data_IF_536913245153
#
_entry.id   IF_536913245153
#
_cell.length_a   1.000
_cell.length_b   1.000
_cell.length_c   1.000
_cell.angle_alpha   90.00
_cell.angle_beta   90.00
_cell.angle_gamma   90.00
#
_symmetry.space_group_name_H-M   'P 1'
#
loop_
_entity.id
_entity.type
_entity.pdbx_description
1 polymer ?
#
# COMPACT_ATOMS: atom_id res chain seq x y z
N UNK A 1 5.54 5.54 2.73
CA UNK A 1 4.72 5.23 1.76
C UNK A 1 3.26 6.17 1.78
N UNK A 2 3.29 6.54 0.22
CA UNK A 2 2.10 7.68 -0.24
C UNK A 2 0.82 6.75 -0.66
N UNK A 3 0.14 7.32 0.41
CA UNK A 3 -1.44 6.99 0.50
C UNK A 3 -2.01 7.76 -1.29
N UNK A 4 -3.60 7.00 -1.49
CA UNK A 4 -3.98 7.63 -2.46
C UNK A 4 -5.39 7.66 -2.15
N UNK A 5 -6.05 8.66 -2.91
CA UNK A 5 -7.63 8.42 -2.90
C UNK A 5 -7.84 7.33 -3.46
N UNK A 6 -8.63 6.67 -2.86
CA UNK A 6 -9.35 5.22 -3.01
C UNK A 6 -8.77 4.56 -2.36
N UNK A 7 -7.67 4.66 -1.60
CA UNK A 7 -6.71 3.22 -1.06
C UNK A 7 -7.44 3.21 0.15
N UNK A 8 -7.30 1.82 0.42
CA UNK A 8 -8.07 1.40 2.01
C UNK A 8 -6.74 1.36 2.81
N UNK A 9 -7.80 1.64 4.24
CA UNK A 9 -6.32 2.01 5.14
C UNK A 9 -7.01 1.51 6.76
N UNK A 10 -6.01 1.00 7.54
CA UNK A 10 -6.23 0.97 9.35
C UNK A 10 -5.83 2.35 9.54
N UNK A 11 -7.00 2.99 10.53
CA UNK A 11 -6.50 3.71 11.55
C UNK A 11 -6.11 3.56 12.69
N UNK A 12 -4.99 4.03 13.53
CA UNK A 12 -4.53 3.82 14.91
C UNK A 12 -5.22 4.54 15.61
N UNK A 13 -6.49 4.06 16.69
CA UNK A 13 -6.95 4.63 18.07
C UNK A 13 -6.21 5.18 18.96
N UNK A 14 -5.41 4.75 19.10
CA UNK A 14 -4.32 4.88 20.34
C UNK A 14 -3.80 3.98 21.92
N UNK A 15 -3.45 4.17 22.05
CA UNK A 15 -3.26 3.49 23.46
C UNK A 15 -4.85 3.92 24.29
N UNK A 16 -5.40 2.57 24.77
CA UNK A 16 -6.80 2.89 25.25
C UNK A 16 -5.84 2.36 26.55
N UNK A 17 -6.66 3.19 27.64
CA UNK A 17 -6.13 3.46 29.87
C UNK A 17 -6.55 1.82 29.49
N UNK A 18 -5.09 1.17 30.12
CA UNK A 18 -5.36 -0.01 30.84
C UNK A 18 -6.22 -0.27 31.91
N UNK A 19 -7.51 -0.75 31.33
CA UNK A 19 -8.12 -0.76 32.75
C UNK A 19 -7.54 -2.45 32.63
N UNK A 20 -7.30 -2.81 33.92
CA UNK A 20 -6.71 -4.35 34.38
C UNK A 20 -7.31 -5.82 33.71
N UNK A 21 -6.72 -5.97 32.78
CA UNK A 21 -6.77 -7.23 31.78
C UNK A 21 -6.77 -6.92 30.52
N UNK A 22 -7.05 -5.80 29.88
CA UNK A 22 -6.91 -5.50 28.46
C UNK A 22 -5.55 -5.96 27.35
N UNK A 23 -4.86 -6.69 27.79
CA UNK A 23 -3.77 -6.65 26.65
C UNK A 23 -3.68 -7.33 25.39
N UNK A 24 -3.10 -7.27 24.06
CA UNK A 24 -2.94 -7.59 23.08
C UNK A 24 -4.34 -7.65 22.38
N UNK A 25 -5.28 -6.28 22.51
CA UNK A 25 -6.15 -5.71 21.74
C UNK A 25 -5.93 -5.53 20.43
N UNK A 26 -6.28 -5.77 19.33
CA UNK A 26 -5.91 -5.13 17.79
C UNK A 26 -6.64 -3.35 18.05
N UNK A 27 -5.62 -3.04 17.78
CA UNK A 27 -5.71 -1.36 17.59
C UNK A 27 -5.70 -0.51 16.56
N UNK A 28 -5.93 -1.48 15.52
CA UNK A 28 -6.01 -0.81 14.29
C UNK A 28 -7.54 -1.18 13.76
N UNK A 29 -8.10 0.11 13.56
CA UNK A 29 -9.80 0.01 13.23
C UNK A 29 -10.15 0.69 11.71
N UNK A 30 -11.26 -0.53 11.06
CA UNK A 30 -11.22 -0.28 9.29
C UNK A 30 -11.28 -1.18 8.70
N UNK A 31 -11.87 -1.97 7.83
CA UNK A 31 -11.14 -1.16 6.75
C UNK A 31 -11.48 0.73 6.70
N UNK A 32 -11.12 1.99 6.26
CA UNK A 32 -11.66 3.30 5.56
C UNK A 32 -10.92 3.63 4.97
N UNK A 33 -11.66 3.85 3.76
CA UNK A 33 -11.67 4.61 2.45
C UNK A 33 -10.45 5.68 2.57
N UNK A 34 -9.76 6.19 2.00
CA UNK A 34 -9.28 7.30 1.41
C UNK A 34 -9.88 8.12 0.77
N UNK A 35 -10.20 9.31 1.23
CA UNK A 35 -11.20 10.51 0.22
C UNK A 35 -10.23 11.57 0.11
N UNK A 36 -9.79 11.98 0.62
CA UNK A 36 -8.89 13.60 0.40
C UNK A 36 -7.49 13.39 0.72
N UNK A 37 -6.61 13.80 0.22
CA UNK A 37 -4.85 14.24 1.05
C UNK A 37 -5.06 15.58 1.20
N UNK A 38 -4.77 15.92 2.22
CA UNK A 38 -4.13 17.34 2.34
C UNK A 38 -3.04 17.69 3.07
N UNK A 39 -2.93 18.56 2.73
CA UNK A 39 -0.91 19.46 3.28
C UNK A 39 -0.87 18.88 4.67
N UNK A 40 0.15 18.65 5.16
CA UNK A 40 1.09 18.07 6.02
C UNK A 40 1.04 16.66 6.82
N UNK A 41 1.00 16.09 5.76
CA UNK A 41 0.86 14.65 6.10
C UNK A 41 -0.48 14.25 6.36
N UNK A 42 -1.69 14.56 6.40
CA UNK A 42 -3.27 14.39 6.92
C UNK A 42 -3.97 13.85 5.89
N UNK A 43 -5.05 13.10 6.43
CA UNK A 43 -5.90 12.40 5.38
C UNK A 43 -7.38 12.35 6.01
N UNK A 44 -8.32 12.56 4.83
CA UNK A 44 -9.65 12.56 5.13
C UNK A 44 -9.67 10.82 4.94
N UNK A 45 -10.27 10.22 5.96
CA UNK A 45 -11.10 9.34 5.73
C UNK A 45 -12.85 8.77 5.80
N UNK A 46 -13.65 8.22 4.83
CA UNK A 46 -14.60 7.68 5.20
C UNK A 46 -14.52 6.38 5.75
N UNK A 47 -15.81 5.70 6.39
CA UNK A 47 -16.52 4.45 6.15
C UNK A 47 -16.22 3.84 4.79
N UNK A 48 -16.63 2.58 4.58
CA UNK A 48 -17.08 1.74 3.83
C UNK A 48 -18.17 2.37 3.36
N UNK A 49 -19.43 2.26 4.31
CA UNK A 49 -21.35 2.91 3.88
C UNK A 49 -20.66 4.57 3.45
N UNK A 50 -19.97 5.34 3.59
CA UNK A 50 -19.69 6.40 2.90
C UNK A 50 -19.87 7.32 4.19
N UNK A 51 -19.56 6.85 5.45
CA UNK A 51 -19.74 8.35 5.94
C UNK A 51 -18.51 8.74 6.51
N UNK A 52 -18.10 9.97 6.21
CA UNK A 52 -16.80 10.99 7.26
C UNK A 52 -16.84 10.51 8.08
N UNK A 53 -15.17 9.90 8.84
CA UNK A 53 -14.83 9.75 10.31
C UNK A 53 -14.80 11.26 10.54
N UNK A 54 -15.07 12.74 10.07
CA UNK A 54 -15.45 13.72 10.83
C UNK A 54 -13.58 14.37 10.95
N UNK A 55 -13.35 13.29 10.78
CA UNK A 55 -11.60 14.24 11.71
C UNK A 55 -10.29 13.67 10.62
N UNK A 56 -9.55 14.52 10.46
CA UNK A 56 -8.46 14.41 9.22
C UNK A 56 -7.73 13.42 10.23
N UNK A 57 -7.11 12.45 9.85
CA UNK A 57 -5.89 11.68 10.21
C UNK A 57 -4.35 11.76 9.64
N UNK A 58 -3.71 11.89 10.57
CA UNK A 58 -2.28 11.86 10.32
C UNK A 58 -1.97 10.55 9.61
N UNK A 59 -0.91 10.74 8.51
CA UNK A 59 -0.29 9.21 7.93
C UNK A 59 0.51 8.49 8.92
N UNK A 60 0.90 8.86 9.58
CA UNK A 60 1.54 7.74 11.07
C UNK A 60 0.94 6.76 11.49
N UNK A 61 -0.80 7.74 11.47
CA UNK A 61 -1.42 6.68 12.38
C UNK A 61 -2.60 5.62 11.54
N UNK A 62 -1.59 5.86 9.99
CA UNK A 62 -2.64 4.91 9.70
C UNK A 62 -1.75 3.49 8.63
N UNK A 63 -2.53 2.83 7.78
CA UNK A 63 -1.78 1.24 7.87
C UNK A 63 -2.24 0.74 6.63
N UNK A 64 -1.43 0.54 5.58
CA UNK A 64 -2.51 0.05 4.29
C UNK A 64 -3.13 -1.54 4.62
N UNK A 65 -4.62 -1.47 4.23
CA UNK A 65 -5.05 -2.48 4.55
C UNK A 65 -4.74 -3.21 3.30
N UNK A 66 -4.56 -4.88 3.22
CA UNK A 66 -4.88 -5.69 2.29
C UNK A 66 -5.41 -6.35 2.46
N UNK A 67 -6.20 -6.76 1.75
CA UNK A 67 -7.17 -8.14 1.82
C UNK A 67 -6.17 -9.52 2.17
N UNK A 68 -6.59 -10.14 3.02
CA UNK A 68 -6.10 -11.48 2.94
C UNK A 68 -6.49 -12.25 2.00
N UNK A 69 -8.24 -11.86 1.36
CA UNK A 69 -8.48 -12.98 0.48
C UNK A 69 -8.31 -12.82 -1.14
N UNK A 70 -7.13 -12.02 -1.19
CA UNK A 70 -6.78 -11.77 -3.14
C UNK A 70 -5.69 -12.37 -3.26
N UNK A 71 -5.73 -13.55 -3.81
CA UNK A 71 -4.48 -14.57 -4.08
C UNK A 71 -4.48 -14.01 -5.57
N UNK A 72 -3.82 -12.67 -5.77
CA UNK A 72 -2.85 -12.72 -7.17
C UNK A 72 -3.54 -11.36 -8.03
N UNK A 73 -3.27 -9.92 -7.72
CA UNK A 73 -3.90 -8.82 -8.42
C UNK A 73 -2.86 -8.50 -8.64
N UNK A 74 -1.54 -8.77 -9.38
CA UNK A 74 -0.22 -7.80 -9.96
C UNK A 74 0.32 -6.96 -9.29
N UNK A 75 0.97 -7.74 -8.66
CA UNK A 75 2.38 -6.72 -8.74
C UNK A 75 3.43 -6.99 -9.44
N UNK A 76 3.07 -6.50 -10.92
CA UNK A 76 4.60 -6.42 -11.78
C UNK A 76 5.47 -5.00 -10.80
N UNK A 77 6.90 -5.80 -10.67
CA UNK A 77 7.51 -4.69 -10.57
C UNK A 77 7.83 -3.82 -12.39
N UNK A 78 7.13 -2.42 -11.94
CA UNK A 78 7.17 -2.14 -13.04
C UNK A 78 8.84 -0.78 -12.34
N UNK A 79 9.49 -0.53 -13.65
CA UNK A 79 10.72 0.31 -12.98
C UNK A 79 11.97 -0.80 -13.07
N UNK A 80 13.07 -1.13 -13.41
CA UNK A 80 13.65 -0.34 -14.78
C UNK A 80 14.95 -1.41 -14.86
N UNK A 81 15.82 -1.82 -16.30
CA UNK A 81 16.08 -0.11 -17.34
C UNK A 81 16.52 -1.07 -18.15
N UNK A 82 16.89 -0.67 -19.43
CA UNK A 82 17.58 -0.41 -20.98
C UNK A 82 19.24 -0.88 -20.65
N UNK A 83 19.50 -0.91 -21.72
CA UNK A 83 20.90 -1.30 -22.04
C UNK A 83 21.41 -3.16 -21.87
N UNK A 84 22.02 -3.68 -22.82
CA UNK A 84 22.73 -3.70 -23.83
C UNK A 84 22.31 -3.44 -25.91
N UNK A 85 23.19 -2.71 -26.50
CA UNK A 85 22.72 -3.01 -28.01
C UNK A 85 23.72 -3.80 -28.43
N UNK A 86 23.69 -5.09 -28.20
CA UNK A 86 24.90 -6.18 -28.98
C UNK A 86 24.61 -6.18 -30.32
N UNK A 87 26.04 -5.00 -30.89
CA UNK A 87 26.52 -4.64 -32.16
C UNK A 87 27.58 -6.03 -32.37
N UNK A 88 27.79 -6.55 -33.47
CA UNK A 88 28.23 -7.46 -34.24
C UNK A 88 29.87 -7.51 -34.25
N UNK A 89 30.81 -8.92 -34.76
CA UNK A 89 30.61 -9.32 -36.26
C UNK A 89 31.15 -10.99 -36.36
N UNK A 90 30.19 -11.26 -37.28
CA UNK A 90 31.13 -12.36 -38.56
C UNK A 90 31.24 -13.35 -38.24
N UNK A 91 31.03 -14.30 -39.59
CA UNK A 91 31.10 -15.58 -39.78
C UNK A 91 32.60 -16.45 -39.83
N UNK A 92 33.02 -17.32 -39.81
CA UNK A 92 32.83 -18.34 -40.77
C UNK A 92 33.22 -19.84 -40.53
N UNK A 93 32.13 -20.86 -40.98
CA UNK A 93 32.81 -22.53 -41.26
C UNK A 93 32.76 -23.48 -40.34
N UNK A 94 31.90 -24.67 -41.40
CA UNK A 94 32.67 -26.21 -41.41
C UNK A 94 32.68 -27.23 -39.74
N UNK A 95 32.08 -28.35 -39.83
CA UNK A 95 32.42 -29.49 -40.96
C UNK A 95 31.59 -30.43 -40.44
N UNK A 96 31.07 -31.11 -41.58
CA UNK A 96 30.70 -32.67 -41.80
C UNK A 96 30.86 -33.95 -40.41
N UNK A 97 29.56 -34.93 -40.22
CA UNK A 97 29.70 -36.16 -40.64
C UNK A 97 28.42 -36.97 -40.52
#
# INVERSE_FOLDING_TARGET
MQYHVGDLVLWYKGPVPARSGEKFRNRWFGPHVVTRMMPNNVIALETPDGEPLGKPINVNRLKPYRSPDLPGVLLLPSSGSDQDPKTSPDVPTTSTS
#
